data_IF_264228010459
#
_entry.id   IF_264228010459
#
_cell.length_a   1.000
_cell.length_b   1.000
_cell.length_c   1.000
_cell.angle_alpha   90.00
_cell.angle_beta   90.00
_cell.angle_gamma   90.00
#
_symmetry.space_group_name_H-M   'P 1'
#
loop_
_entity.id
_entity.type
_entity.pdbx_description
1 polymer ?
#
# COMPACT_ATOMS: atom_id res chain seq x y z
N UNK A 1 1.94 45.79 16.90
CA UNK A 1 2.86 44.81 15.76
C UNK A 1 3.63 44.01 16.16
N UNK A 2 2.97 42.65 16.29
CA UNK A 2 3.77 41.66 16.50
C UNK A 2 5.16 41.33 15.87
N UNK A 3 6.45 41.24 15.91
CA UNK A 3 7.60 40.74 15.14
C UNK A 3 7.03 38.84 15.11
N UNK A 4 6.54 39.16 13.90
CA UNK A 4 6.90 37.28 13.25
C UNK A 4 8.05 37.15 13.26
N UNK A 5 8.79 36.34 14.66
CA UNK A 5 9.66 35.60 14.53
C UNK A 5 9.69 34.37 13.77
N UNK A 6 10.58 34.79 12.77
CA UNK A 6 11.56 33.81 11.68
C UNK A 6 10.54 32.53 11.04
N UNK A 7 10.22 32.86 9.84
CA UNK A 7 10.37 32.05 9.13
C UNK A 7 11.57 30.88 8.83
N UNK A 8 11.78 30.08 9.70
CA UNK A 8 12.45 28.83 10.08
C UNK A 8 12.84 28.04 8.72
N UNK A 9 13.63 28.57 7.97
CA UNK A 9 14.23 27.44 7.20
C UNK A 9 14.41 26.35 7.33
N UNK A 10 13.67 25.09 7.62
CA UNK A 10 13.78 23.81 7.74
C UNK A 10 14.73 23.03 6.47
N UNK A 11 15.89 22.71 6.85
CA UNK A 11 16.40 21.94 5.95
C UNK A 11 16.48 20.14 6.20
N UNK A 12 16.02 19.03 5.33
CA UNK A 12 15.67 17.89 5.01
C UNK A 12 16.48 17.45 4.32
N UNK A 13 17.46 16.47 4.43
CA UNK A 13 18.71 15.65 3.56
C UNK A 13 18.24 14.18 2.30
N UNK A 14 18.01 14.45 1.79
CA UNK A 14 17.35 13.56 0.91
C UNK A 14 17.65 11.86 0.76
N UNK A 15 17.34 11.02 1.26
CA UNK A 15 17.75 9.73 1.75
C UNK A 15 18.65 8.61 0.23
N UNK A 16 17.87 8.90 -0.95
CA UNK A 16 18.60 8.80 -2.07
C UNK A 16 19.83 9.12 -2.71
N UNK A 17 20.07 10.57 -3.05
CA UNK A 17 20.72 11.13 -3.11
C UNK A 17 21.89 11.94 -1.83
N UNK A 18 21.41 12.16 -1.29
CA UNK A 18 22.18 13.33 -0.34
C UNK A 18 21.81 14.71 -0.01
N UNK A 19 21.19 14.76 -1.34
CA UNK A 19 20.85 16.67 -1.29
C UNK A 19 20.17 17.21 -0.29
N UNK A 20 20.44 18.33 -0.10
CA UNK A 20 20.02 19.78 0.72
C UNK A 20 18.50 20.46 0.47
N UNK A 21 17.55 19.14 0.60
CA UNK A 21 15.77 20.20 0.39
C UNK A 21 15.93 21.27 1.47
N UNK A 22 15.49 22.41 1.11
CA UNK A 22 14.89 23.55 2.08
C UNK A 22 13.76 23.96 2.08
N UNK A 23 13.29 24.17 3.21
CA UNK A 23 11.90 23.92 2.88
C UNK A 23 11.43 25.39 3.44
N UNK A 24 10.60 26.48 2.53
CA UNK A 24 10.37 27.87 2.49
C UNK A 24 9.42 28.03 3.72
N UNK A 25 8.76 27.17 4.09
CA UNK A 25 7.67 27.04 5.00
C UNK A 25 7.36 26.17 6.42
N UNK A 26 7.29 25.99 7.09
CA UNK A 26 6.59 24.83 8.45
C UNK A 26 6.54 24.11 7.57
N UNK A 27 7.54 23.00 7.64
CA UNK A 27 7.10 21.29 7.59
C UNK A 27 6.18 20.55 8.16
N UNK A 28 5.36 19.99 7.83
CA UNK A 28 4.24 19.44 8.34
C UNK A 28 4.83 17.75 8.38
N UNK A 29 4.39 17.31 9.48
CA UNK A 29 4.52 15.45 9.21
C UNK A 29 3.46 14.94 8.74
N UNK A 30 4.31 14.12 7.44
CA UNK A 30 3.14 13.59 6.10
C UNK A 30 3.04 14.58 5.30
N UNK A 31 4.06 15.26 4.95
CA UNK A 31 4.39 15.98 3.71
C UNK A 31 4.86 15.59 2.84
N UNK A 32 4.91 15.70 1.68
CA UNK A 32 5.00 15.14 0.74
C UNK A 32 5.89 16.05 -0.51
N UNK A 33 7.28 15.56 -0.66
CA UNK A 33 8.33 16.82 -0.87
C UNK A 33 8.87 15.92 -2.50
N UNK A 34 9.09 16.85 -3.67
CA UNK A 34 10.09 15.92 -4.55
C UNK A 34 11.30 16.42 -3.99
N UNK A 35 12.32 15.47 -4.29
CA UNK A 35 13.50 16.09 -4.70
C UNK A 35 14.06 16.31 -5.76
N UNK A 36 14.92 17.80 -6.24
CA UNK A 36 15.29 18.42 -7.67
C UNK A 36 16.09 17.85 -8.07
N UNK A 37 16.91 17.09 -7.58
CA UNK A 37 18.32 16.21 -7.89
C UNK A 37 18.38 14.93 -8.06
N UNK A 38 17.36 14.41 -7.73
CA UNK A 38 17.09 13.03 -7.69
C UNK A 38 15.48 12.36 -8.74
N UNK A 39 14.75 13.60 -8.24
CA UNK A 39 13.46 13.13 -8.70
C UNK A 39 12.78 12.33 -7.69
N UNK A 40 13.20 11.85 -6.42
CA UNK A 40 12.87 10.41 -5.64
C UNK A 40 11.64 11.68 -4.84
N UNK A 41 10.48 11.02 -5.22
CA UNK A 41 9.07 11.47 -4.20
C UNK A 41 9.70 10.55 -2.49
N UNK A 42 9.17 11.97 -1.64
CA UNK A 42 9.94 12.06 -0.01
C UNK A 42 8.86 12.20 0.47
N UNK A 43 8.56 11.83 1.97
CA UNK A 43 7.73 11.87 3.37
C UNK A 43 7.97 12.54 3.69
N UNK A 44 7.55 13.58 4.85
CA UNK A 44 8.52 13.97 5.99
C UNK A 44 7.38 13.31 7.14
N UNK A 45 8.52 12.61 7.65
CA UNK A 45 8.50 11.47 9.02
C UNK A 45 8.58 12.08 10.08
N UNK A 46 9.49 13.35 10.38
CA UNK A 46 9.48 14.38 11.17
C UNK A 46 9.93 15.57 10.64
N UNK A 47 9.77 16.45 11.78
CA UNK A 47 9.67 17.64 11.94
C UNK A 47 10.96 18.90 12.73
N UNK A 48 11.18 18.07 13.48
CA UNK A 48 12.43 18.96 14.35
C UNK A 48 13.41 17.48 15.23
N UNK A 49 14.56 17.39 14.10
CA UNK A 49 15.10 17.66 13.23
C UNK A 49 13.96 17.02 11.73
N UNK A 50 14.34 17.84 10.30
CA UNK A 50 13.41 17.57 9.81
C UNK A 50 14.05 16.11 9.03
N UNK A 51 12.92 14.98 8.70
CA UNK A 51 13.42 13.56 8.63
C UNK A 51 12.76 13.49 7.24
N UNK A 52 13.17 13.06 6.21
CA UNK A 52 12.48 12.21 5.05
C UNK A 52 12.84 10.70 4.80
N UNK A 53 11.71 10.21 4.45
CA UNK A 53 11.10 8.61 3.87
C UNK A 53 11.02 8.86 2.73
N UNK A 54 11.10 7.77 1.69
CA UNK A 54 10.30 7.62 1.01
C UNK A 54 9.06 7.45 0.92
N UNK A 55 8.51 8.50 0.01
CA UNK A 55 7.27 8.27 -0.18
C UNK A 55 6.41 6.75 -0.78
N UNK A 56 6.44 5.61 -0.41
CA UNK A 56 5.73 4.55 -1.17
C UNK A 56 4.45 4.65 -0.81
N UNK A 57 3.42 5.04 -1.50
CA UNK A 57 2.10 4.51 -1.01
C UNK A 57 1.80 3.19 -0.54
N UNK A 58 0.93 3.73 0.44
CA UNK A 58 0.20 2.54 1.89
C UNK A 58 0.52 0.98 0.95
N UNK A 59 1.03 -0.07 1.53
CA UNK A 59 0.78 -1.29 0.82
C UNK A 59 -0.66 -1.66 0.44
N UNK A 60 -1.80 -0.75 1.30
CA UNK A 60 -2.89 -0.72 0.90
C UNK A 60 -3.59 -0.19 -0.25
N UNK A 61 -2.83 0.96 -0.89
CA UNK A 61 -3.04 1.39 -2.11
C UNK A 61 -2.89 0.25 -3.71
N UNK A 62 -1.94 -0.30 -3.53
CA UNK A 62 -2.08 -1.75 -4.87
C UNK A 62 -2.79 -2.86 -4.44
N UNK A 63 -3.75 -2.97 -5.22
CA UNK A 63 -4.59 -4.29 -5.39
C UNK A 63 -5.12 -4.89 -4.53
N UNK A 64 -6.27 -4.33 -4.05
CA UNK A 64 -7.73 -5.40 -3.21
C UNK A 64 -8.23 -5.80 -4.40
N UNK A 65 -7.93 -6.03 -5.45
CA UNK A 65 -8.68 -7.30 -6.67
C UNK A 65 -9.01 -8.61 -5.76
N UNK A 66 -9.90 -7.96 -5.28
CA UNK A 66 -10.29 -9.63 -4.44
C UNK A 66 -10.98 -10.02 -5.65
N UNK A 67 -11.02 -10.71 -6.56
CA UNK A 67 -11.40 -11.32 -7.50
C UNK A 67 -11.84 -12.80 -7.19
N UNK A 68 -12.82 -12.95 -5.85
CA UNK A 68 -12.95 -14.11 -5.43
C UNK A 68 -13.68 -14.78 -6.57
N UNK A 69 -13.89 -15.50 -7.73
CA UNK A 69 -14.71 -15.97 -8.48
C UNK A 69 -14.05 -17.17 -9.05
N UNK A 70 -13.82 -18.38 -8.18
CA UNK A 70 -14.09 -20.10 -8.31
C UNK A 70 -15.09 -20.29 -7.82
N UNK A 71 -16.33 -20.48 -8.67
CA UNK A 71 -17.01 -21.78 -8.89
C UNK A 71 -17.24 -22.68 -8.03
N UNK A 72 -17.71 -22.80 -6.50
CA UNK A 72 -18.18 -23.79 -6.14
C UNK A 72 -19.65 -24.34 -6.64
N UNK A 73 -19.65 -24.35 -7.66
CA UNK A 73 -20.91 -25.20 -8.06
C UNK A 73 -19.94 -26.41 -9.37
N UNK A 74 -19.69 -27.50 -8.79
CA UNK A 74 -19.25 -28.89 -9.48
C UNK A 74 -20.76 -29.84 -8.72
N UNK A 75 -21.53 -29.40 -9.82
CA UNK A 75 -22.98 -30.28 -9.94
C UNK A 75 -22.45 -31.94 -9.47
N UNK A 76 -22.40 -32.50 -8.33
CA UNK A 76 -22.24 -33.81 -8.45
C UNK A 76 -23.75 -34.32 -9.02
N UNK A 77 -23.24 -35.01 -10.33
CA UNK A 77 -24.32 -35.66 -10.87
C UNK A 77 -24.79 -36.79 -9.50
N UNK A 78 -25.54 -37.05 -9.04
CA UNK A 78 -25.96 -38.02 -8.64
C UNK A 78 -26.75 -39.13 -9.40
N UNK A 79 -26.47 -39.45 -11.01
CA UNK A 79 -27.07 -40.53 -11.85
C UNK A 79 -26.19 -42.02 -11.11
N UNK A 80 -26.95 -42.65 -10.72
CA UNK A 80 -27.67 -43.87 -11.34
C UNK A 80 -27.12 -44.85 -11.42
N UNK A 81 -26.53 -45.43 -10.33
CA UNK A 81 -26.29 -46.75 -10.13
C UNK A 81 -27.85 -47.65 -9.71
N UNK A 82 -28.39 -47.42 -11.17
CA UNK A 82 -29.42 -48.71 -11.25
C UNK A 82 -28.96 -49.60 -12.21
N UNK A 83 -28.26 -50.66 -11.31
CA UNK A 83 -28.20 -52.41 -12.10
C UNK A 83 -28.90 -52.86 -11.27
N UNK A 84 -30.42 -53.38 -11.28
CA UNK A 84 -31.03 -54.81 -11.19
C UNK A 84 -29.66 -55.74 -11.34
N UNK A 85 -29.83 -56.80 -10.94
CA UNK A 85 -29.40 -57.91 -11.22
C UNK A 85 -29.90 -59.14 -10.29
N UNK A 86 -31.15 -59.55 -10.50
CA UNK A 86 -31.20 -60.54 -10.12
C UNK A 86 -29.85 -61.84 -9.95
N UNK A 87 -29.33 -62.00 -8.37
CA UNK A 87 -29.25 -63.24 -7.91
C UNK A 87 -30.07 -63.67 -6.77
N UNK A 88 -31.03 -64.47 -7.28
CA UNK A 88 -32.13 -65.57 -6.47
C UNK A 88 -31.42 -66.53 -5.57
N UNK A 89 -31.68 -67.35 -4.81
CA UNK A 89 -31.67 -68.35 -4.13
C UNK A 89 -31.68 -68.57 -2.84
N UNK A 90 -32.74 -69.45 -2.35
CA UNK A 90 -33.51 -70.01 -1.02
C UNK A 90 -32.32 -69.96 0.42
N UNK A 91 -32.89 -70.28 1.56
CA UNK A 91 -33.45 -71.39 2.81
C UNK A 91 -33.70 -70.58 3.29
#
# INVERSE_FOLDING_TARGET
MQINPQSKTEIGICPGCGARIRFQNKVQMGEFVICDECGDELEVVSVSPVKLDWAFEDPFDEDFDGDYDDDFDEDVDDDDYDYDDDDDWED
#
